data_IF_636380113911
#
_entry.id   IF_636380113911
#
_cell.length_a   1.000
_cell.length_b   1.000
_cell.length_c   1.000
_cell.angle_alpha   90.00
_cell.angle_beta   90.00
_cell.angle_gamma   90.00
#
_symmetry.space_group_name_H-M   'P 1'
#
loop_
_entity.id
_entity.type
_entity.pdbx_description
1 polymer ?
#
# COMPACT_ATOMS: atom_id res chain seq x y z
N UNK A 1 18.03 16.12 12.79
CA UNK A 1 17.37 15.02 12.60
C UNK A 1 17.47 14.13 13.75
N UNK A 2 16.07 13.42 14.56
CA UNK A 2 17.14 13.17 15.62
C UNK A 2 17.32 11.33 15.07
N UNK A 3 17.77 10.86 16.23
CA UNK A 3 19.19 9.79 15.79
C UNK A 3 18.08 8.60 15.81
N UNK A 4 16.49 8.98 16.19
CA UNK A 4 15.62 7.56 15.75
C UNK A 4 15.25 7.34 14.33
N UNK A 5 15.02 8.84 13.87
CA UNK A 5 14.65 9.01 12.54
C UNK A 5 15.78 8.55 11.80
N UNK A 6 16.80 8.92 11.35
CA UNK A 6 17.89 7.87 10.65
C UNK A 6 17.60 6.77 10.84
N UNK A 7 17.85 6.14 12.05
CA UNK A 7 17.87 4.45 11.89
C UNK A 7 16.47 3.80 11.41
N UNK A 8 15.24 4.80 11.53
CA UNK A 8 14.03 4.27 10.97
C UNK A 8 14.14 4.01 9.74
N UNK A 9 14.64 4.98 8.72
CA UNK A 9 15.07 5.32 7.17
C UNK A 9 15.69 4.38 6.78
N UNK A 10 17.12 4.04 7.18
CA UNK A 10 17.70 3.31 7.21
C UNK A 10 17.18 1.41 7.33
N UNK A 11 16.05 1.44 8.48
CA UNK A 11 15.81 -0.45 8.48
C UNK A 11 14.65 -0.48 7.11
N UNK A 12 13.96 0.91 6.59
CA UNK A 12 13.14 0.91 5.48
C UNK A 12 13.70 0.65 4.58
N UNK A 13 14.38 1.14 3.94
CA UNK A 13 15.41 1.31 3.23
C UNK A 13 16.27 -0.53 3.32
N UNK A 14 16.23 -1.29 4.03
CA UNK A 14 16.89 -2.40 4.27
C UNK A 14 15.74 -3.41 3.82
N UNK A 15 14.36 -2.85 4.50
CA UNK A 15 13.98 -4.12 4.38
C UNK A 15 13.31 -4.23 2.87
N UNK A 16 13.13 -3.28 1.88
CA UNK A 16 12.82 -2.64 0.71
C UNK A 16 13.85 -3.13 -0.14
N UNK A 17 14.91 -3.55 0.05
CA UNK A 17 16.05 -3.75 -0.35
C UNK A 17 16.38 -5.60 -0.24
N UNK A 18 15.80 -6.02 0.89
CA UNK A 18 15.43 -7.11 1.13
C UNK A 18 14.38 -7.99 0.47
N UNK A 19 13.14 -7.01 -0.32
CA UNK A 19 12.34 -7.62 -0.83
C UNK A 19 12.38 -7.87 -2.22
N UNK A 20 13.35 -6.36 -2.68
CA UNK A 20 13.89 -6.42 -3.99
C UNK A 20 14.67 -7.34 -4.90
N UNK A 21 16.28 -7.16 -4.03
CA UNK A 21 17.12 -7.74 -4.17
C UNK A 21 16.99 -9.14 -4.65
N UNK A 22 15.76 -10.46 -4.21
CA UNK A 22 15.13 -11.17 -4.85
C UNK A 22 15.16 -11.31 -5.71
N UNK A 23 13.96 -10.63 -6.02
CA UNK A 23 13.37 -10.38 -7.37
C UNK A 23 14.40 -10.10 -8.81
N UNK A 24 15.31 -9.55 -8.40
CA UNK A 24 16.07 -9.09 -9.03
C UNK A 24 17.48 -10.04 -9.32
N UNK A 25 18.21 -11.53 -8.25
CA UNK A 25 18.95 -11.96 -8.07
C UNK A 25 18.57 -13.83 -8.84
N UNK A 26 17.19 -14.59 -8.11
CA UNK A 26 16.72 -15.55 -8.26
C UNK A 26 15.57 -15.19 -9.30
N UNK A 27 16.60 -15.05 -10.46
CA UNK A 27 15.54 -14.71 -11.73
C UNK A 27 14.98 -15.98 -12.38
N UNK A 28 15.62 -17.44 -11.83
CA UNK A 28 14.85 -18.49 -11.84
C UNK A 28 14.27 -19.36 -10.68
N UNK A 29 13.56 -18.55 -9.59
CA UNK A 29 12.49 -19.38 -9.14
C UNK A 29 11.64 -19.11 -9.09
N UNK A 30 11.13 -20.24 -9.90
CA UNK A 30 9.55 -20.60 -10.01
C UNK A 30 8.90 -19.78 -8.53
N UNK A 31 8.83 -18.33 -8.65
CA UNK A 31 7.82 -17.78 -7.67
C UNK A 31 6.61 -18.54 -7.95
N UNK A 32 6.10 -20.00 -7.64
CA UNK A 32 4.75 -20.87 -8.15
C UNK A 32 4.05 -20.52 -7.12
N UNK A 33 2.97 -19.36 -7.12
CA UNK A 33 1.91 -19.42 -6.02
C UNK A 33 0.58 -20.36 -6.84
N UNK A 34 -0.50 -20.65 -5.41
CA UNK A 34 -1.67 -21.52 -6.35
C UNK A 34 -2.21 -20.72 -7.60
N UNK A 35 -1.97 -19.54 -7.43
CA UNK A 35 -2.82 -18.60 -8.43
C UNK A 35 -1.91 -19.16 -10.12
N UNK A 36 -1.05 -20.09 -10.01
CA UNK A 36 -0.34 -20.52 -10.90
C UNK A 36 -1.52 -21.86 -12.04
N UNK A 37 -1.80 -22.33 -10.98
CA UNK A 37 -2.61 -23.73 -11.18
C UNK A 37 -4.17 -23.16 -12.14
N UNK A 38 -4.31 -21.71 -11.81
CA UNK A 38 -5.62 -21.22 -12.74
C UNK A 38 -5.35 -20.99 -14.31
N UNK A 39 -3.72 -20.22 -14.29
CA UNK A 39 -3.26 -19.74 -15.57
C UNK A 39 -3.67 -21.01 -17.01
N UNK A 40 -2.63 -22.09 -16.17
CA UNK A 40 -2.33 -23.03 -17.33
C UNK A 40 -3.75 -23.52 -17.70
N UNK A 41 -4.86 -23.83 -17.17
CA UNK A 41 -6.25 -23.81 -17.26
C UNK A 41 -7.02 -23.17 -18.29
N UNK A 42 -6.25 -22.03 -18.42
CA UNK A 42 -7.22 -21.33 -19.53
C UNK A 42 -6.53 -21.02 -20.60
N UNK A 43 -5.02 -21.02 -20.86
CA UNK A 43 -4.12 -21.06 -21.79
C UNK A 43 -4.59 -22.35 -23.18
N UNK A 44 -4.98 -23.85 -22.23
CA UNK A 44 -5.76 -24.73 -23.10
C UNK A 44 -6.76 -24.37 -23.84
N UNK A 45 -7.77 -23.74 -23.78
CA UNK A 45 -8.96 -23.25 -23.97
C UNK A 45 -9.30 -22.07 -25.44
N UNK A 46 -8.11 -21.34 -25.36
CA UNK A 46 -8.21 -20.25 -26.32
C UNK A 46 -6.78 -20.05 -26.96
N UNK A 47 -6.12 -20.46 -28.03
CA UNK A 47 -5.18 -20.56 -28.78
C UNK A 47 -4.40 -19.11 -29.68
N UNK A 48 -5.26 -18.57 -30.08
CA UNK A 48 -4.68 -16.83 -30.21
C UNK A 48 -5.50 -15.94 -29.58
N UNK A 49 -4.41 -14.83 -28.19
CA UNK A 49 -4.90 -13.97 -27.86
C UNK A 49 -3.64 -13.22 -27.71
N UNK A 50 -3.50 -12.26 -28.58
CA UNK A 50 -2.99 -10.84 -28.29
C UNK A 50 -2.91 -9.98 -27.58
N UNK A 51 -1.69 -9.55 -26.27
CA UNK A 51 -1.90 -9.34 -25.95
C UNK A 51 -2.11 -7.59 -26.16
N UNK A 52 -3.27 -7.10 -25.98
CA UNK A 52 -3.71 -5.61 -26.71
C UNK A 52 -2.83 -4.38 -25.17
N UNK A 53 -2.11 -4.90 -24.39
CA UNK A 53 -1.01 -3.90 -23.51
C UNK A 53 -0.15 -4.80 -22.99
N UNK A 54 1.05 -4.56 -23.33
CA UNK A 54 2.36 -5.32 -22.62
C UNK A 54 2.46 -4.13 -21.33
N UNK A 55 2.61 -4.71 -20.48
CA UNK A 55 2.86 -3.78 -19.00
C UNK A 55 4.44 -3.48 -19.45
N UNK A 56 5.04 -2.70 -19.08
CA UNK A 56 6.44 -1.47 -19.62
C UNK A 56 7.28 -2.41 -18.66
N UNK A 57 7.06 -3.29 -17.61
CA UNK A 57 7.66 -3.99 -16.37
C UNK A 57 8.03 -5.25 -17.73
N UNK A 58 7.35 -6.07 -17.90
CA UNK A 58 7.22 -7.05 -19.04
C UNK A 58 8.75 -6.76 -20.14
N UNK A 59 8.37 -5.52 -20.90
CA UNK A 59 8.80 -5.03 -22.03
C UNK A 59 10.43 -4.33 -21.13
N UNK A 60 10.92 -4.33 -19.87
CA UNK A 60 11.55 -3.76 -19.55
C UNK A 60 12.14 -4.81 -19.17
N UNK A 61 11.70 -6.03 -17.84
CA UNK A 61 12.71 -7.23 -18.33
C UNK A 61 12.80 -7.89 -18.84
N UNK A 62 12.27 -8.20 -20.38
CA UNK A 62 12.29 -9.07 -21.35
C UNK A 62 11.72 -10.28 -20.91
N UNK A 63 10.51 -10.17 -20.52
CA UNK A 63 9.89 -11.90 -19.89
C UNK A 63 8.67 -11.72 -19.49
N UNK A 64 7.75 -12.09 -19.43
CA UNK A 64 6.04 -12.52 -18.85
C UNK A 64 6.51 -11.89 -17.59
N UNK A 65 5.53 -11.03 -16.35
CA UNK A 65 5.81 -11.08 -15.79
C UNK A 65 4.89 -11.82 -14.91
N UNK A 66 5.39 -12.49 -13.55
CA UNK A 66 4.81 -13.53 -12.93
C UNK A 66 3.32 -13.02 -12.70
N UNK A 67 2.22 -13.74 -12.30
CA UNK A 67 0.64 -12.54 -11.93
C UNK A 67 1.00 -12.77 -10.03
N UNK A 68 2.32 -13.36 -9.47
CA UNK A 68 2.07 -12.81 -8.02
C UNK A 68 2.69 -11.90 -8.12
N UNK A 69 4.10 -11.05 -8.79
CA UNK A 69 4.43 -9.90 -8.90
C UNK A 69 3.38 -8.63 -9.37
N UNK A 70 2.30 -8.76 -10.16
CA UNK A 70 1.35 -8.05 -10.46
C UNK A 70 0.65 -7.50 -9.48
N UNK A 71 -0.27 -8.40 -8.49
CA UNK A 71 -0.83 -9.06 -7.54
C UNK A 71 -0.02 -8.11 -6.28
N UNK A 72 1.49 -8.42 -6.02
CA UNK A 72 2.24 -7.52 -5.23
C UNK A 72 2.30 -6.02 -5.39
N UNK A 73 2.11 -5.39 -6.73
CA UNK A 73 2.39 -4.17 -7.06
C UNK A 73 1.11 -3.92 -7.04
N UNK A 74 -0.09 -4.52 -7.52
CA UNK A 74 -1.61 -3.79 -7.20
C UNK A 74 -1.72 -3.68 -5.44
N UNK A 75 -1.42 -4.48 -4.31
CA UNK A 75 -1.37 -4.92 -2.80
C UNK A 75 -1.05 -3.56 -2.17
N UNK A 76 0.06 -3.22 -3.01
CA UNK A 76 1.69 -2.16 -2.52
C UNK A 76 0.25 -1.14 -3.00
N UNK A 77 -0.05 -0.71 -4.57
CA UNK A 77 -0.48 0.20 -4.63
C UNK A 77 -2.10 0.97 -3.73
N UNK A 78 -2.96 -0.11 -3.27
CA UNK A 78 -4.06 -0.41 -2.78
C UNK A 78 -3.62 0.14 -1.37
N UNK A 79 -2.48 -0.32 -0.51
CA UNK A 79 -1.83 -0.29 0.88
C UNK A 79 -1.71 1.11 0.73
N UNK A 80 -1.29 1.49 -0.03
CA UNK A 80 -0.48 2.93 0.09
C UNK A 80 -1.89 4.13 -0.04
N UNK A 81 -2.77 3.69 -1.07
CA UNK A 81 -4.27 4.42 -1.37
C UNK A 81 -5.16 3.98 0.07
N UNK A 82 -5.41 2.99 0.69
CA UNK A 82 -6.11 2.90 1.96
C UNK A 82 -5.07 3.88 3.36
N UNK A 83 -3.78 3.84 3.23
CA UNK A 83 -3.03 4.48 3.87
C UNK A 83 -3.72 6.07 4.14
N UNK A 84 -4.04 6.51 2.77
CA UNK A 84 -3.98 7.87 2.73
C UNK A 84 -5.13 8.14 3.14
N UNK A 85 -6.29 7.22 2.21
CA UNK A 85 -7.74 8.12 3.09
C UNK A 85 -7.78 7.75 4.46
N UNK A 86 -7.42 6.66 4.92
CA UNK A 86 -7.13 6.40 6.43
C UNK A 86 -6.62 7.64 7.89
N UNK A 87 -5.52 7.99 7.13
CA UNK A 87 -4.76 9.36 7.50
C UNK A 87 -6.13 10.20 7.43
N UNK A 88 -6.36 10.67 6.29
CA UNK A 88 -7.12 11.64 6.23
C UNK A 88 -8.51 11.68 7.05
N UNK A 89 -9.34 10.33 6.49
CA UNK A 89 -10.43 9.96 8.12
C UNK A 89 -10.21 10.63 9.42
N UNK A 90 -8.89 9.83 9.48
CA UNK A 90 -8.53 10.08 11.17
C UNK A 90 -8.31 11.23 11.84
N UNK A 91 -7.53 11.95 10.87
CA UNK A 91 -7.69 13.82 10.64
C UNK A 91 -9.15 14.52 10.68
N UNK A 92 -9.94 13.56 10.27
CA UNK A 92 -11.53 14.20 10.34
C UNK A 92 -12.05 14.00 11.66
N UNK A 93 -11.75 13.05 11.70
CA UNK A 93 -12.43 12.14 13.08
C UNK A 93 -11.87 13.04 14.64
N UNK A 94 -10.48 13.43 14.34
CA UNK A 94 -9.69 13.83 15.57
C UNK A 94 -10.30 15.22 15.26
N UNK A 95 -10.42 15.97 14.05
CA UNK A 95 -10.94 17.10 14.26
C UNK A 95 -12.10 17.56 14.71
N UNK A 96 -13.02 16.80 14.58
CA UNK A 96 -15.04 16.72 15.44
C UNK A 96 -14.77 16.76 16.95
N UNK A 97 -13.80 15.75 17.52
CA UNK A 97 -13.37 15.65 18.88
C UNK A 97 -12.92 16.91 19.36
N UNK A 98 -12.08 17.57 19.04
CA UNK A 98 -11.46 18.79 18.96
C UNK A 98 -12.85 19.81 19.05
N UNK A 99 -13.50 19.91 18.34
CA UNK A 99 -14.62 21.22 17.89
C UNK A 99 -15.48 20.98 18.97
N UNK A 100 -15.85 19.27 19.60
CA UNK A 100 -17.02 19.36 20.00
C UNK A 100 -16.29 19.20 21.82
N UNK A 101 -15.13 19.38 21.78
CA UNK A 101 -14.93 19.53 23.48
C UNK A 101 -14.38 21.05 23.73
N UNK A 102 -14.47 21.90 22.65
CA UNK A 102 -13.45 23.51 23.18
C UNK A 102 -15.44 23.99 23.05
N UNK A 103 -16.41 23.56 22.61
CA UNK A 103 -17.96 23.94 22.99
C UNK A 103 -18.35 23.89 24.11
N UNK A 104 -17.97 22.16 24.60
CA UNK A 104 -18.44 22.07 26.00
C UNK A 104 -17.77 22.34 27.15
N UNK A 105 -16.13 22.94 26.46
CA UNK A 105 -15.63 23.57 27.80
C UNK A 105 -15.69 25.40 27.50
N UNK A 106 -16.16 25.41 26.44
CA UNK A 106 -16.87 27.20 26.85
C UNK A 106 -18.23 27.08 27.31
N UNK A 107 -19.23 26.44 27.18
CA UNK A 107 -20.35 26.18 27.80
C UNK A 107 -20.49 26.22 29.12
N UNK A 108 -20.07 25.34 29.98
CA UNK A 108 -19.40 25.71 31.63
C UNK A 108 -18.85 26.71 31.53
N UNK A 109 -17.85 27.07 31.33
CA UNK A 109 -17.03 28.77 31.56
C UNK A 109 -18.16 29.66 31.56
N UNK A 110 -19.13 29.85 30.65
CA UNK A 110 -20.48 30.30 30.28
C UNK A 110 -21.16 30.69 31.54
N UNK A 111 -21.61 29.21 31.70
CA UNK A 111 -22.86 28.63 33.05
C UNK A 111 -22.13 29.26 34.20
N UNK A 112 -20.61 29.28 34.64
CA UNK A 112 -20.24 29.91 35.94
C UNK A 112 -20.45 30.96 36.08
N UNK A 113 -19.92 31.83 35.07
CA UNK A 113 -20.45 33.52 35.27
C UNK A 113 -21.73 33.53 35.17
N UNK A 114 -22.83 33.18 34.99
CA UNK A 114 -24.06 33.32 35.54
C UNK A 114 -24.33 33.01 36.75
N UNK A 115 -23.70 32.00 37.12
CA UNK A 115 -23.80 31.91 38.62
C UNK A 115 -23.31 32.63 39.69
N UNK A 116 -22.69 33.57 39.04
CA UNK A 116 -21.50 34.48 39.86
C UNK A 116 -22.21 35.77 40.22
#
# INVERSE_FOLDING_TARGET
>A
MSKNKKTVILLLIAAVLIAVVPLFVLKEAEFGGSDDAGSVMVEEIHGEYEPWFTPVLETALDRELPGEIESLIFCIQTGIGVGIIAFIMGRFVERKKWTDSLGDNAFEVLREKQKS
#
